data_IF_671108927470
#
_entry.id   IF_671108927470
#
_cell.length_a   1.000
_cell.length_b   1.000
_cell.length_c   1.000
_cell.angle_alpha   90.00
_cell.angle_beta   90.00
_cell.angle_gamma   90.00
#
_symmetry.space_group_name_H-M   'P 1'
#
loop_
_entity.id
_entity.type
_entity.pdbx_description
1 polymer ?
#
# COMPACT_ATOMS: atom_id res chain seq x y z
N UNK A 1 -54.51 29.01 20.11
CA UNK A 1 -53.43 29.42 19.31
C UNK A 1 -53.85 28.67 17.68
N UNK A 2 -54.39 29.73 16.97
CA UNK A 2 -54.60 29.19 15.50
C UNK A 2 -53.55 28.82 15.02
N UNK A 3 -53.41 27.47 13.78
CA UNK A 3 -52.40 26.76 13.06
C UNK A 3 -52.01 28.01 12.26
N UNK A 4 -53.05 28.94 11.25
CA UNK A 4 -52.68 29.94 10.41
C UNK A 4 -51.38 30.91 11.12
N UNK A 5 -51.88 31.31 12.55
CA UNK A 5 -50.65 32.11 13.42
C UNK A 5 -49.33 31.26 13.56
N UNK A 6 -49.30 30.11 13.90
CA UNK A 6 -47.86 29.60 13.44
C UNK A 6 -47.21 29.11 12.47
N UNK A 7 -47.78 28.97 11.28
CA UNK A 7 -47.24 29.26 10.03
C UNK A 7 -46.90 30.35 9.62
N UNK A 8 -47.61 31.60 9.75
CA UNK A 8 -46.69 32.62 9.54
C UNK A 8 -46.15 33.14 10.28
N UNK A 9 -45.75 32.77 11.88
CA UNK A 9 -44.48 33.05 12.49
C UNK A 9 -43.24 32.38 12.51
N UNK A 10 -43.48 31.25 11.70
CA UNK A 10 -42.33 30.12 10.86
C UNK A 10 -42.22 30.81 9.59
N UNK A 11 -42.94 31.55 9.38
CA UNK A 11 -42.52 32.09 7.43
C UNK A 11 -41.83 32.99 7.92
N UNK A 12 -41.83 33.66 9.43
CA UNK A 12 -41.23 35.14 9.05
C UNK A 12 -40.27 35.02 9.30
N UNK A 13 -39.98 33.67 10.69
CA UNK A 13 -38.71 33.47 10.87
C UNK A 13 -37.93 33.15 9.90
N UNK A 14 -37.95 32.52 9.00
CA UNK A 14 -37.36 31.77 8.06
C UNK A 14 -37.24 33.13 6.78
N UNK A 15 -38.11 34.22 6.56
CA UNK A 15 -37.68 34.67 6.27
C UNK A 15 -36.16 36.00 6.77
N UNK A 16 -36.53 36.29 8.28
CA UNK A 16 -35.67 36.72 8.88
C UNK A 16 -34.08 35.85 8.76
N UNK A 17 -34.43 34.67 8.66
CA UNK A 17 -33.06 34.10 8.74
C UNK A 17 -32.13 34.24 7.37
N UNK A 18 -33.15 34.11 6.42
CA UNK A 18 -32.89 34.34 4.76
C UNK A 18 -31.80 35.36 4.61
N UNK A 19 -32.52 36.74 5.16
CA UNK A 19 -31.98 37.87 5.43
C UNK A 19 -30.49 38.25 5.70
N UNK A 20 -30.67 37.67 7.07
CA UNK A 20 -29.23 37.25 8.15
C UNK A 20 -28.25 36.73 7.51
N UNK A 21 -28.48 35.25 6.44
CA UNK A 21 -27.56 34.87 5.81
C UNK A 21 -26.96 35.75 4.36
N UNK A 22 -28.01 36.47 3.99
CA UNK A 22 -27.68 37.71 2.72
C UNK A 22 -26.59 38.50 3.28
N UNK A 23 -26.85 39.06 4.72
CA UNK A 23 -26.23 40.13 5.65
C UNK A 23 -24.47 39.38 5.84
N UNK A 24 -24.87 38.01 6.09
CA UNK A 24 -23.36 37.59 6.25
C UNK A 24 -22.77 37.30 5.14
N UNK A 25 -23.56 36.76 4.17
CA UNK A 25 -22.95 36.60 3.20
C UNK A 25 -21.83 37.72 1.81
N UNK A 26 -22.37 38.93 2.94
CA UNK A 26 -21.39 40.16 2.41
C UNK A 26 -20.41 40.93 3.39
N UNK A 27 -19.89 39.98 4.06
CA UNK A 27 -18.67 40.46 5.22
C UNK A 27 -17.35 38.89 5.33
N UNK A 28 -16.77 39.48 4.82
CA UNK A 28 -15.41 38.71 4.66
C UNK A 28 -14.69 38.11 3.83
N UNK A 29 -13.77 38.01 3.48
CA UNK A 29 -12.89 36.80 2.67
C UNK A 29 -12.04 36.08 3.70
N UNK A 30 -12.69 34.79 4.02
CA UNK A 30 -12.07 34.34 4.80
C UNK A 30 -10.47 34.52 4.54
N UNK A 31 -10.04 34.46 6.04
CA UNK A 31 -8.32 34.30 5.78
C UNK A 31 -8.07 33.36 5.43
N UNK A 32 -7.75 32.75 4.60
CA UNK A 32 -7.21 31.71 3.60
C UNK A 32 -5.93 30.95 4.39
N UNK A 33 -5.31 32.07 5.50
CA UNK A 33 -4.01 31.35 6.37
C UNK A 33 -5.03 30.80 7.12
N UNK A 34 -6.27 31.33 8.13
CA UNK A 34 -6.76 30.97 9.34
C UNK A 34 -7.42 29.60 8.46
N UNK A 35 -8.41 29.61 7.46
CA UNK A 35 -8.89 28.49 7.17
C UNK A 35 -7.47 27.44 6.46
N UNK A 36 -6.69 27.28 6.33
CA UNK A 36 -5.90 26.61 6.30
C UNK A 36 -5.38 25.86 7.19
N UNK A 37 -5.13 26.98 8.33
CA UNK A 37 -4.64 26.72 9.74
C UNK A 37 -5.64 25.52 10.19
N UNK A 38 -6.88 25.70 10.22
CA UNK A 38 -8.32 25.34 10.85
C UNK A 38 -8.07 23.88 9.81
N UNK A 39 -8.11 23.94 8.45
CA UNK A 39 -7.98 22.84 7.70
C UNK A 39 -6.91 21.82 8.42
N UNK A 40 -5.99 22.14 8.34
CA UNK A 40 -4.77 21.64 8.80
C UNK A 40 -4.89 21.11 10.16
N UNK A 41 -5.35 21.61 11.32
CA UNK A 41 -5.44 20.65 12.53
C UNK A 41 -6.30 19.91 12.62
N UNK A 42 -6.04 18.91 12.76
CA UNK A 42 -7.31 17.39 13.00
C UNK A 42 -8.22 17.67 13.46
N UNK A 43 -7.78 17.82 15.17
CA UNK A 43 -8.55 18.05 16.01
C UNK A 43 -10.09 19.30 15.74
N UNK A 44 -9.69 20.90 15.45
CA UNK A 44 -10.66 21.71 14.83
C UNK A 44 -11.26 21.43 13.50
N UNK A 45 -10.52 20.40 12.39
CA UNK A 45 -11.33 19.95 11.45
C UNK A 45 -12.58 19.18 11.97
N UNK A 46 -12.14 18.01 12.49
CA UNK A 46 -13.08 17.33 13.42
C UNK A 46 -14.08 17.48 14.40
N UNK A 47 -13.86 18.41 14.79
CA UNK A 47 -14.74 19.01 15.53
C UNK A 47 -16.04 20.07 14.43
N UNK A 48 -15.34 20.88 13.43
CA UNK A 48 -16.13 21.89 12.34
C UNK A 48 -16.93 20.45 11.56
N UNK A 49 -16.24 19.33 11.39
CA UNK A 49 -17.03 18.42 10.60
C UNK A 49 -18.24 17.62 11.27
N UNK A 50 -17.90 17.87 12.56
CA UNK A 50 -18.58 16.84 13.56
C UNK A 50 -19.85 17.71 13.92
N UNK A 51 -20.10 18.81 13.69
CA UNK A 51 -20.68 20.57 14.24
C UNK A 51 -21.73 20.46 12.60
N UNK A 52 -20.81 20.75 11.76
CA UNK A 52 -21.52 19.88 10.29
C UNK A 52 -22.05 18.76 10.16
N UNK A 53 -21.58 17.86 10.87
CA UNK A 53 -22.61 16.66 10.63
C UNK A 53 -23.49 16.23 11.32
N UNK A 54 -23.30 17.04 12.60
CA UNK A 54 -25.01 16.99 12.66
C UNK A 54 -25.91 18.17 12.31
N UNK A 55 -25.39 19.06 11.87
CA UNK A 55 -26.26 20.08 10.70
C UNK A 55 -25.73 20.06 9.41
N UNK A 56 -25.87 18.56 8.72
CA UNK A 56 -25.73 18.96 7.05
C UNK A 56 -27.56 18.49 7.34
N UNK A 57 -28.13 19.57 6.70
CA UNK A 57 -29.51 19.58 5.72
C UNK A 57 -28.58 19.53 4.31
N UNK A 58 -29.02 18.22 4.19
CA UNK A 58 -28.80 17.12 3.00
C UNK A 58 -29.11 17.85 1.40
N UNK A 59 -28.64 19.36 1.21
CA UNK A 59 -28.87 19.79 0.28
C UNK A 59 -27.83 19.44 -0.99
N UNK A 60 -28.42 19.21 -2.17
CA UNK A 60 -28.72 18.47 -3.32
C UNK A 60 -26.41 18.83 -3.84
N UNK A 61 -26.22 20.14 -3.54
CA UNK A 61 -25.00 20.61 -4.43
C UNK A 61 -24.26 20.51 -3.97
N UNK A 62 -24.18 20.29 -2.80
CA UNK A 62 -22.46 20.05 -1.87
C UNK A 62 -22.35 18.66 -1.65
N UNK A 63 -23.04 17.34 -2.45
CA UNK A 63 -22.15 16.33 -2.03
C UNK A 63 -20.61 16.00 -2.30
N UNK A 64 -20.20 15.93 -1.03
CA UNK A 64 -18.45 14.75 -1.47
C UNK A 64 -19.59 13.70 -2.01
N UNK A 65 -18.64 13.64 -3.45
CA UNK A 65 -19.99 12.87 -4.37
C UNK A 65 -20.63 11.39 -4.23
N UNK A 66 -21.49 11.19 -2.78
CA UNK A 66 -22.22 10.14 -2.71
C UNK A 66 -22.58 9.64 -3.52
N UNK A 67 -22.55 8.13 -4.17
CA UNK A 67 -23.00 7.67 -5.52
C UNK A 67 -24.51 7.45 -5.15
N UNK A 68 -25.79 7.75 -6.49
CA UNK A 68 -27.15 8.54 -6.16
C UNK A 68 -27.81 7.11 -5.35
N UNK A 69 -27.27 6.03 -5.14
CA UNK A 69 -27.71 4.99 -4.74
C UNK A 69 -27.75 4.75 -3.08
N UNK A 70 -26.83 5.15 -2.49
CA UNK A 70 -26.45 5.46 -1.02
C UNK A 70 -27.62 6.27 -0.78
N UNK A 71 -27.92 7.17 -1.24
CA UNK A 71 -28.63 8.24 -0.46
C UNK A 71 -30.44 7.58 -0.65
N UNK A 72 -30.31 7.14 -1.71
CA UNK A 72 -31.36 6.29 -2.10
C UNK A 72 -31.87 5.10 -0.81
N UNK A 73 -30.78 3.89 -0.68
CA UNK A 73 -30.64 3.13 0.06
C UNK A 73 -31.34 4.07 2.18
N UNK A 74 -30.96 5.14 2.27
CA UNK A 74 -31.31 5.61 3.42
C UNK A 74 -32.73 6.05 3.10
N UNK A 75 -32.71 6.96 1.95
CA UNK A 75 -34.96 7.49 1.77
C UNK A 75 -35.06 6.23 2.02
N UNK A 76 -35.15 5.24 1.10
CA UNK A 76 -35.63 3.43 1.27
C UNK A 76 -36.24 3.39 2.69
N UNK A 77 -35.08 3.27 3.58
CA UNK A 77 -34.99 2.74 4.55
C UNK A 77 -35.97 3.93 5.59
N UNK A 78 -36.02 4.75 5.04
CA UNK A 78 -37.33 6.20 5.85
C UNK A 78 -38.31 5.67 5.40
N UNK A 79 -38.41 5.47 4.26
CA UNK A 79 -40.20 5.06 3.86
C UNK A 79 -40.46 3.41 4.42
N UNK A 80 -39.69 2.68 4.69
CA UNK A 80 -40.00 1.36 4.66
C UNK A 80 -39.05 0.83 5.82
N UNK A 81 -38.67 1.27 7.27
CA UNK A 81 -37.81 0.05 7.97
C UNK A 81 -37.58 -1.31 8.01
N UNK A 82 -39.15 -1.28 8.16
CA UNK A 82 -39.22 -3.45 8.06
C UNK A 82 -38.56 -3.92 7.03
N UNK A 83 -38.54 -3.21 5.87
CA UNK A 83 -38.23 -4.13 4.48
C UNK A 83 -36.71 -4.91 4.87
N UNK A 84 -35.51 -3.78 5.52
CA UNK A 84 -34.50 -3.82 5.91
C UNK A 84 -34.64 -4.75 6.75
N UNK A 85 -35.38 -5.20 7.89
CA UNK A 85 -35.31 -6.31 9.33
C UNK A 85 -35.09 -7.75 8.53
N UNK A 86 -35.79 -8.03 7.40
CA UNK A 86 -36.36 -9.05 6.74
C UNK A 86 -35.26 -9.32 5.48
N UNK A 87 -34.62 -8.36 4.61
CA UNK A 87 -33.64 -8.66 3.52
C UNK A 87 -32.27 -8.42 3.98
N UNK A 88 -31.82 -8.45 5.39
CA UNK A 88 -30.55 -8.21 6.24
C UNK A 88 -29.91 -7.41 6.26
N UNK A 89 -29.89 -7.17 7.64
CA UNK A 89 -29.20 -5.59 8.14
C UNK A 89 -27.83 -5.31 7.49
N UNK A 90 -27.20 -6.27 6.85
CA UNK A 90 -25.73 -6.02 6.52
C UNK A 90 -25.08 -4.81 5.58
N UNK A 91 -26.45 -4.73 4.61
CA UNK A 91 -26.80 -3.63 3.62
C UNK A 91 -26.84 -2.43 4.30
N UNK A 92 -27.51 -2.25 5.72
CA UNK A 92 -27.87 -1.40 5.94
C UNK A 92 -26.65 -0.36 7.17
N UNK A 93 -25.89 -1.42 7.81
CA UNK A 93 -24.96 -1.37 8.74
C UNK A 93 -23.49 -1.11 8.13
N UNK A 94 -23.61 -1.18 6.99
CA UNK A 94 -22.48 -1.35 5.81
C UNK A 94 -22.94 0.13 4.68
N UNK A 95 -23.53 0.58 5.32
CA UNK A 95 -24.02 1.72 4.82
C UNK A 95 -23.04 3.35 4.84
N UNK A 96 -22.36 3.67 4.05
CA UNK A 96 -21.15 5.09 4.06
C UNK A 96 -22.13 6.06 5.08
N UNK A 97 -23.46 6.24 4.43
CA UNK A 97 -24.43 7.35 5.21
C UNK A 97 -24.89 7.02 6.63
N UNK A 98 -24.71 6.17 7.08
CA UNK A 98 -25.25 5.85 8.16
C UNK A 98 -24.98 6.66 10.06
N UNK A 99 -26.10 6.91 10.43
CA UNK A 99 -25.75 7.92 11.35
C UNK A 99 -25.85 6.87 13.32
N UNK A 100 -25.51 7.82 13.57
CA UNK A 100 -25.01 7.12 14.97
C UNK A 100 -27.07 6.50 15.46
N UNK A 101 -27.38 8.13 15.33
CA UNK A 101 -29.23 7.92 15.42
C UNK A 101 -29.76 6.96 14.82
N UNK A 102 -29.49 6.79 13.53
CA UNK A 102 -29.91 5.72 13.00
C UNK A 102 -29.60 4.26 13.22
N UNK A 103 -28.50 4.11 13.36
CA UNK A 103 -27.95 2.57 13.69
C UNK A 103 -28.82 2.65 15.02
N UNK A 104 -29.35 3.30 16.27
CA UNK A 104 -29.52 3.29 17.46
C UNK A 104 -31.13 2.51 17.32
N UNK A 105 -32.06 3.74 16.34
CA UNK A 105 -33.08 3.60 16.48
C UNK A 105 -33.29 1.92 15.10
N UNK A 106 -32.58 1.55 14.47
CA UNK A 106 -32.79 0.07 13.63
C UNK A 106 -32.54 -0.95 14.92
N UNK A 107 -30.81 -0.09 15.22
CA UNK A 107 -31.34 -1.79 16.39
C UNK A 107 -31.85 -2.23 17.34
N UNK A 108 -32.70 -1.12 18.59
CA UNK A 108 -33.52 -1.03 19.53
C UNK A 108 -34.85 -1.78 18.84
N UNK A 109 -34.96 -1.76 17.21
CA UNK A 109 -36.60 -2.13 16.46
C UNK A 109 -36.23 -3.56 16.30
N UNK A 110 -34.78 -3.95 15.82
CA UNK A 110 -34.63 -5.39 15.07
C UNK A 110 -34.52 -6.49 16.01
N UNK A 111 -33.59 -5.76 17.39
CA UNK A 111 -33.18 -6.92 18.14
C UNK A 111 -32.30 -7.93 17.59
N UNK A 112 -31.58 -7.46 16.42
CA UNK A 112 -30.35 -9.10 15.60
C UNK A 112 -29.35 -8.94 16.39
N UNK A 113 -28.88 -9.95 16.87
CA UNK A 113 -27.61 -10.78 17.48
C UNK A 113 -26.03 -10.19 17.68
N UNK A 114 -26.39 -9.05 18.79
CA UNK A 114 -25.43 -8.21 19.34
C UNK A 114 -24.10 -7.88 19.23
N UNK A 115 -23.57 -9.27 18.80
CA UNK A 115 -22.32 -9.66 18.49
C UNK A 115 -22.08 -9.37 17.03
N UNK A 116 -22.95 -9.64 15.91
CA UNK A 116 -23.03 -9.15 14.87
C UNK A 116 -23.03 -7.61 13.84
N UNK A 117 -23.70 -6.72 15.10
CA UNK A 117 -23.68 -5.33 15.11
C UNK A 117 -22.67 -4.93 14.90
N UNK A 118 -21.76 -4.65 15.87
CA UNK A 118 -20.19 -4.16 15.93
C UNK A 118 -19.42 -4.87 14.60
N UNK A 119 -19.39 -5.96 14.80
CA UNK A 119 -18.88 -6.62 13.49
C UNK A 119 -19.62 -5.78 12.15
N UNK A 120 -20.48 -5.82 11.79
CA UNK A 120 -21.10 -5.20 10.84
C UNK A 120 -20.77 -3.76 10.66
N UNK A 121 -20.71 -2.71 11.75
CA UNK A 121 -20.20 -1.08 11.54
C UNK A 121 -18.93 -1.08 11.52
N UNK A 122 -18.15 -2.19 12.27
CA UNK A 122 -16.59 -1.83 12.08
C UNK A 122 -16.25 -2.21 10.34
N UNK A 123 -16.82 -2.94 9.82
CA UNK A 123 -16.85 -2.81 7.85
C UNK A 123 -17.56 -1.84 7.36
N UNK A 124 -17.91 -0.88 7.79
CA UNK A 124 -18.60 0.67 7.16
C UNK A 124 -17.28 0.99 6.54
N UNK A 125 -17.48 1.10 5.24
CA UNK A 125 -16.42 2.34 4.62
C UNK A 125 -15.70 3.41 5.31
N UNK A 126 -17.24 4.12 6.02
CA UNK A 126 -16.55 5.48 6.72
C UNK A 126 -15.62 5.12 7.49
N UNK A 127 -14.79 4.33 8.00
CA UNK A 127 -14.05 3.28 8.67
C UNK A 127 -12.60 3.88 8.41
N UNK A 128 -12.53 3.84 7.09
CA UNK A 128 -11.10 3.95 6.84
C UNK A 128 -10.89 5.57 6.96
N UNK A 129 -11.42 6.79 6.91
CA UNK A 129 -11.15 8.46 7.08
C UNK A 129 -11.83 8.69 8.25
N UNK A 130 -13.00 8.07 8.97
CA UNK A 130 -13.63 8.73 10.38
C UNK A 130 -14.13 7.55 11.65
N UNK A 131 -13.57 7.56 12.53
CA UNK A 131 -13.66 7.11 13.82
C UNK A 131 -15.42 6.90 14.27
N UNK A 132 -16.04 8.55 14.32
CA UNK A 132 -17.06 9.22 14.51
C UNK A 132 -18.09 8.12 14.86
N UNK A 133 -18.58 7.31 13.88
CA UNK A 133 -19.96 6.40 13.74
C UNK A 133 -19.20 5.00 15.02
N UNK A 134 -18.31 4.70 14.59
CA UNK A 134 -17.69 3.44 15.50
C UNK A 134 -17.78 3.48 16.55
N UNK A 135 -17.05 4.75 17.04
CA UNK A 135 -16.94 5.26 18.44
C UNK A 135 -18.40 5.47 19.46
N UNK A 136 -19.48 6.29 18.40
CA UNK A 136 -20.58 6.44 18.88
C UNK A 136 -21.40 5.22 19.13
N UNK A 137 -21.28 4.70 18.22
CA UNK A 137 -21.73 3.10 18.45
C UNK A 137 -21.04 2.33 19.46
N UNK A 138 -19.64 2.39 19.89
CA UNK A 138 -19.38 1.72 20.85
C UNK A 138 -19.74 2.38 22.36
N UNK A 139 -20.20 3.55 22.34
CA UNK A 139 -20.79 4.32 23.32
C UNK A 139 -21.93 3.94 24.00
N UNK A 140 -23.13 3.74 22.72
CA UNK A 140 -23.79 3.11 22.77
C UNK A 140 -24.33 1.75 23.37
N UNK A 141 -23.75 0.82 22.77
CA UNK A 141 -23.44 -0.47 23.12
C UNK A 141 -22.45 -0.78 24.65
N UNK A 142 -21.78 0.23 25.29
CA UNK A 142 -21.12 0.17 25.93
C UNK A 142 -22.35 0.67 27.13
N UNK A 143 -23.37 1.34 27.24
CA UNK A 143 -24.67 1.95 28.31
C UNK A 143 -25.04 1.11 28.09
N UNK A 144 -25.90 0.51 26.69
CA UNK A 144 -26.66 -0.60 27.00
C UNK A 144 -26.26 -2.01 27.39
N UNK A 145 -25.47 -2.58 26.49
CA UNK A 145 -25.26 -3.78 26.66
C UNK A 145 -23.77 -4.07 26.63
N UNK A 146 -23.24 -3.81 28.13
CA UNK A 146 -21.26 -4.08 28.17
C UNK A 146 -20.64 -4.86 27.96
N UNK A 147 -21.63 -6.13 27.76
CA UNK A 147 -20.94 -7.01 27.41
C UNK A 147 -20.70 -7.69 26.22
N UNK A 148 -21.00 -6.74 25.24
CA UNK A 148 -20.87 -7.03 24.09
C UNK A 148 -19.69 -6.60 23.65
N UNK A 149 -19.18 -5.44 24.42
CA UNK A 149 -17.42 -5.31 24.34
C UNK A 149 -16.71 -5.87 24.68
N UNK A 150 -16.39 -6.86 25.12
CA UNK A 150 -16.20 -7.87 25.94
C UNK A 150 -15.75 -8.99 25.17
N UNK A 151 -16.58 -9.84 24.50
CA UNK A 151 -16.25 -10.57 23.22
C UNK A 151 -16.28 -10.59 22.25
N UNK A 152 -15.40 -9.61 21.37
CA UNK A 152 -15.80 -9.35 19.95
C UNK A 152 -15.33 -10.27 19.12
N UNK A 153 -16.30 -10.29 18.33
CA UNK A 153 -16.01 -11.12 16.99
C UNK A 153 -14.67 -11.04 16.44
N UNK A 154 -13.92 -11.86 15.96
CA UNK A 154 -12.27 -11.70 14.70
C UNK A 154 -13.10 -10.97 13.55
N UNK A 155 -14.20 -11.22 13.12
CA UNK A 155 -14.69 -10.34 12.25
C UNK A 155 -14.64 -8.61 12.34
N UNK A 156 -14.91 -8.39 13.47
CA UNK A 156 -14.46 -6.88 14.09
C UNK A 156 -13.37 -6.47 13.77
N UNK A 157 -12.23 -7.49 13.98
CA UNK A 157 -10.75 -6.79 14.64
C UNK A 157 -10.36 -7.10 12.60
N UNK A 158 -11.09 -7.94 12.37
CA UNK A 158 -10.46 -8.02 10.38
C UNK A 158 -10.99 -6.73 9.95
N UNK A 159 -11.98 -6.59 10.04
CA UNK A 159 -12.75 -4.97 9.62
C UNK A 159 -11.93 -3.59 9.70
N UNK A 160 -11.58 -4.05 11.21
CA UNK A 160 -10.74 -2.87 11.91
C UNK A 160 -9.26 -2.83 10.59
N UNK A 161 -8.73 -3.94 11.01
CA UNK A 161 -7.13 -4.24 10.09
C UNK A 161 -7.58 -3.71 8.77
N UNK A 162 -8.95 -4.08 8.20
CA UNK A 162 -8.71 -3.75 6.43
C UNK A 162 -9.36 -2.21 6.60
N UNK A 163 -9.82 -1.41 6.86
CA UNK A 163 -9.86 -0.28 7.51
C UNK A 163 -8.51 0.43 6.68
N UNK A 164 -7.41 0.52 6.97
CA UNK A 164 -6.04 0.64 7.68
C UNK A 164 -6.17 2.17 7.95
N UNK A 165 -7.08 2.02 8.81
CA UNK A 165 -7.29 3.51 9.91
C UNK A 165 -6.48 3.15 11.15
N UNK A 166 -5.64 3.85 11.20
CA UNK A 166 -4.66 3.75 12.74
C UNK A 166 -5.52 4.00 13.76
N UNK A 167 -6.51 5.62 13.55
CA UNK A 167 -6.92 6.18 14.48
C UNK A 167 -8.14 4.94 15.13
N UNK A 168 -9.18 4.69 14.49
CA UNK A 168 -9.40 3.64 14.40
C UNK A 168 -9.32 2.44 14.88
N UNK A 169 -8.16 1.59 14.93
CA UNK A 169 -7.40 0.44 15.51
C UNK A 169 -6.92 1.03 17.01
N UNK A 170 -6.66 2.35 17.15
CA UNK A 170 -6.27 2.55 18.31
C UNK A 170 -6.95 3.05 19.33
N UNK A 171 -8.49 3.37 18.36
CA UNK A 171 -9.68 3.57 19.65
C UNK A 171 -10.05 2.22 20.30
N UNK A 172 -10.45 1.15 19.00
CA UNK A 172 -10.84 -0.19 19.24
C UNK A 172 -10.01 -1.26 20.32
N UNK A 173 -8.64 -1.00 20.60
CA UNK A 173 -7.63 -1.74 21.65
C UNK A 173 -8.01 -0.86 23.11
N UNK A 174 -8.63 0.36 23.09
CA UNK A 174 -9.25 0.72 24.47
C UNK A 174 -10.70 0.17 25.16
N UNK A 175 -11.73 -0.08 23.92
CA UNK A 175 -12.66 -0.38 24.40
C UNK A 175 -13.26 -2.17 23.90
N UNK A 176 -12.81 -2.70 23.17
CA UNK A 176 -12.35 -4.26 22.87
C UNK A 176 -11.17 -4.80 23.43
N UNK A 177 -11.33 -6.01 23.61
CA UNK A 177 -10.59 -7.05 23.85
C UNK A 177 -9.56 -7.71 22.43
N UNK A 178 -7.99 -7.67 22.52
CA UNK A 178 -7.91 -7.65 21.72
C UNK A 178 -7.69 -9.52 21.17
N UNK A 179 -7.49 -10.05 19.91
CA UNK A 179 -7.74 -11.44 20.40
C UNK A 179 -7.03 -12.12 21.08
N UNK A 180 -7.33 -13.12 21.60
CA UNK A 180 -5.23 -13.96 22.32
C UNK A 180 -5.19 -15.70 21.48
N UNK A 181 -6.38 -15.74 20.78
CA UNK A 181 -5.65 -16.92 19.93
C UNK A 181 -4.35 -16.62 18.64
N UNK A 182 -3.49 -17.60 18.79
CA UNK A 182 -2.34 -17.24 17.84
C UNK A 182 -2.96 -16.72 16.27
N UNK A 183 -3.81 -18.11 15.82
CA UNK A 183 -3.96 -17.96 14.47
C UNK A 183 -4.99 -16.55 14.17
N UNK A 184 -5.79 -16.13 14.84
CA UNK A 184 -6.51 -15.02 14.84
C UNK A 184 -5.41 -13.77 15.03
N UNK A 185 -4.22 -13.42 15.59
CA UNK A 185 -3.09 -12.78 15.23
C UNK A 185 -2.25 -12.67 14.15
N UNK A 186 -2.33 -13.71 13.92
CA UNK A 186 -1.42 -14.29 12.32
C UNK A 186 -2.66 -13.84 11.19
N UNK A 187 -3.63 -14.20 11.27
CA UNK A 187 -4.62 -13.33 10.35
C UNK A 187 -4.86 -11.86 10.37
N UNK A 188 -4.62 -11.20 11.66
CA UNK A 188 -4.64 -9.84 11.43
C UNK A 188 -3.47 -9.69 10.58
N UNK A 189 -2.02 -10.08 10.97
CA UNK A 189 -0.72 -9.36 10.37
C UNK A 189 -1.47 -9.36 8.82
N UNK A 190 -1.48 -11.02 8.52
CA UNK A 190 -1.39 -11.24 6.92
C UNK A 190 -2.58 -10.01 6.37
N UNK A 191 -3.59 -9.78 7.00
CA UNK A 191 -4.93 -8.56 6.43
C UNK A 191 -4.19 -7.17 6.48
N UNK A 192 -3.23 -6.81 7.62
CA UNK A 192 -2.55 -5.74 7.42
C UNK A 192 -1.42 -5.52 6.62
N UNK A 193 -0.75 -6.82 5.85
CA UNK A 193 0.12 -6.78 4.58
C UNK A 193 -0.64 -7.09 3.54
N UNK A 194 -1.61 -7.52 3.19
CA UNK A 194 -2.42 -7.38 1.74
C UNK A 194 -3.22 -6.40 1.56
N UNK A 195 -2.51 -5.14 1.00
CA UNK A 195 -3.10 -4.01 1.06
C UNK A 195 -3.87 -4.12 -0.44
N UNK A 196 -3.89 -5.44 -1.16
CA UNK A 196 -4.37 -5.14 -2.59
C UNK A 196 -5.39 -6.26 -2.80
N UNK A 197 -5.54 -7.74 -1.94
CA UNK A 197 -7.35 -7.89 -1.81
C UNK A 197 -8.09 -7.52 -1.80
N UNK A 198 -8.20 -6.12 -1.00
CA UNK A 198 -9.21 -4.99 -0.71
C UNK A 198 -9.78 -4.32 -2.02
N UNK A 199 -9.00 -3.93 -2.91
CA UNK A 199 -9.00 -3.38 -3.76
C UNK A 199 -10.03 -3.29 -5.19
N UNK A 200 -10.45 -4.79 -5.11
CA UNK A 200 -11.18 -5.28 -6.61
C UNK A 200 -12.47 -5.66 -5.94
N UNK A 201 -12.84 -6.62 -5.01
CA UNK A 201 -14.26 -7.13 -4.80
C UNK A 201 -15.38 -6.46 -3.86
N UNK A 202 -14.97 -5.86 -3.08
CA UNK A 202 -15.99 -5.57 -2.05
C UNK A 202 -16.39 -4.01 -2.21
N UNK A 203 -15.13 -3.14 -2.72
CA UNK A 203 -15.59 -1.58 -2.51
C UNK A 203 -15.46 -0.94 -4.12
N UNK A 204 -15.29 -1.66 -5.08
CA UNK A 204 -14.84 -1.03 -6.69
C UNK A 204 -16.32 -1.34 -7.60
N UNK A 205 -16.50 -2.50 -6.76
CA UNK A 205 -18.16 -2.93 -7.96
C UNK A 205 -19.32 -2.33 -7.57
N UNK A 206 -19.26 -2.23 -6.63
CA UNK A 206 -20.89 -1.59 -6.21
C UNK A 206 -20.76 -0.03 -4.95
N UNK A 207 -19.46 -0.08 -4.78
CA UNK A 207 -19.88 1.03 -2.95
C UNK A 207 -18.68 2.03 -2.81
N UNK A 208 -18.58 3.13 -3.66
CA UNK A 208 -18.24 4.53 -3.20
C UNK A 208 -17.15 4.11 -2.49
N UNK A 209 -15.87 3.82 -3.51
CA UNK A 209 -14.76 4.09 -3.24
C UNK A 209 -14.49 5.35 -1.99
N UNK A 210 -13.77 5.02 -0.93
CA UNK A 210 -13.01 5.65 -0.22
C UNK A 210 -11.69 4.54 -0.74
N UNK A 211 -10.80 5.15 -1.20
CA UNK A 211 -9.46 4.61 -1.69
C UNK A 211 -8.74 4.70 -0.23
N UNK A 212 -8.27 3.15 -0.01
CA UNK A 212 -7.24 3.01 1.30
C UNK A 212 -6.14 3.30 0.76
N UNK A 213 -5.54 3.88 2.16
CA UNK A 213 -4.15 4.41 2.35
C UNK A 213 -3.43 3.15 1.72
N UNK A 214 -2.43 3.17 1.05
CA UNK A 214 -0.86 2.40 1.12
C UNK A 214 -0.39 2.47 2.42
N UNK A 215 -0.57 2.95 2.99
CA UNK A 215 0.60 3.27 4.28
C UNK A 215 0.45 2.49 5.04
N UNK A 216 1.18 1.82 6.23
CA UNK A 216 2.19 0.95 6.89
C UNK A 216 1.97 1.39 7.72
N UNK A 217 1.18 2.91 8.35
CA UNK A 217 1.26 2.50 10.11
C UNK A 217 0.48 1.81 10.75
N UNK A 218 -0.79 1.27 10.29
CA UNK A 218 -1.64 0.56 10.95
C UNK A 218 -1.15 -0.76 11.53
N UNK A 219 0.12 -1.19 10.19
CA UNK A 219 0.55 -2.32 10.15
C UNK A 219 1.85 -1.96 11.21
N UNK A 220 2.70 -1.11 11.29
CA UNK A 220 3.11 -0.78 12.61
C UNK A 220 2.89 -0.18 13.91
N UNK A 221 1.39 0.03 13.94
CA UNK A 221 0.60 0.32 15.62
C UNK A 221 0.48 -1.51 15.72
N UNK A 222 -0.01 -2.11 15.17
CA UNK A 222 0.01 -3.68 15.14
C UNK A 222 1.37 -4.49 15.67
N UNK A 223 2.18 -3.91 14.91
CA UNK A 223 3.74 -4.99 15.04
C UNK A 223 4.22 -4.66 16.66
N UNK A 224 4.27 -3.28 16.90
CA UNK A 224 4.41 -3.09 18.19
C UNK A 224 3.28 -3.13 19.19
N UNK A 225 2.17 -3.20 19.04
CA UNK A 225 1.52 -3.94 20.46
C UNK A 225 1.47 -5.55 20.79
N UNK A 226 1.70 -6.36 19.42
CA UNK A 226 2.12 -7.52 19.13
C UNK A 226 3.18 -8.17 19.92
N UNK A 227 4.09 -7.24 19.87
CA UNK A 227 5.59 -7.61 20.89
C UNK A 227 5.44 -6.98 22.04
N UNK A 228 3.88 -5.87 22.51
CA UNK A 228 4.03 -6.27 23.66
C UNK A 228 3.52 -7.20 24.62
N UNK A 229 2.79 -7.88 23.86
CA UNK A 229 1.83 -8.96 23.65
C UNK A 229 2.29 -10.44 24.02
N UNK A 230 3.44 -10.79 23.31
CA UNK A 230 4.30 -12.17 23.13
C UNK A 230 5.86 -11.22 23.03
N UNK A 231 6.49 -10.65 23.83
CA UNK A 231 7.69 -10.18 24.39
C UNK A 231 8.79 -11.17 23.94
N UNK A 232 8.45 -12.68 24.34
CA UNK A 232 9.06 -13.87 23.77
C UNK A 232 9.11 -14.54 22.70
N UNK A 233 8.67 -13.89 21.65
CA UNK A 233 8.62 -13.88 20.17
C UNK A 233 7.91 -15.55 20.04
N UNK A 234 7.99 -16.05 20.77
CA UNK A 234 7.05 -17.82 20.33
C UNK A 234 5.79 -17.74 18.97
N UNK A 235 5.16 -16.57 18.94
CA UNK A 235 4.34 -16.78 18.47
C UNK A 235 4.67 -15.88 17.18
N UNK A 236 4.54 -17.30 15.62
CA UNK A 236 4.86 -16.94 14.80
C UNK A 236 4.04 -15.97 13.95
N UNK A 237 3.41 -14.79 14.04
CA UNK A 237 2.95 -14.20 13.92
C UNK A 237 2.97 -13.59 12.18
N UNK A 238 3.51 -13.94 11.93
CA UNK A 238 4.81 -13.85 10.38
C UNK A 238 4.29 -14.40 9.51
N UNK A 239 3.85 -15.96 9.94
CA UNK A 239 4.00 -17.12 8.59
C UNK A 239 2.77 -17.33 7.76
N UNK A 240 1.63 -16.25 8.28
CA UNK A 240 0.75 -16.23 7.17
C UNK A 240 0.60 -14.88 6.41
N UNK A 241 2.39 -14.20 6.52
CA UNK A 241 2.51 -13.49 5.51
C UNK A 241 3.56 -13.65 3.75
N UNK A 242 2.22 -13.60 3.03
CA UNK A 242 2.55 -13.72 1.99
C UNK A 242 3.98 -12.70 1.52
N UNK A 243 5.21 -13.29 1.74
CA UNK A 243 6.18 -12.32 1.08
C UNK A 243 6.73 -12.12 -0.02
N UNK A 244 6.21 -13.55 -0.64
CA UNK A 244 6.28 -13.55 -2.17
C UNK A 244 5.79 -12.62 -2.49
N UNK A 245 4.53 -12.71 -2.78
CA UNK A 245 3.79 -11.92 -3.17
C UNK A 245 4.03 -9.89 -3.00
N UNK A 246 4.28 -9.99 -1.58
CA UNK A 246 5.09 -8.67 -1.25
C UNK A 246 6.13 -8.12 -1.71
N UNK A 247 7.22 -9.14 -2.17
CA UNK A 247 8.61 -8.66 -3.17
C UNK A 247 8.21 -8.95 -4.67
N UNK A 248 7.21 -9.66 -5.56
CA UNK A 248 6.75 -9.98 -6.90
C UNK A 248 5.83 -8.80 -7.11
N UNK A 249 5.33 -7.68 -6.23
CA UNK A 249 4.81 -6.33 -6.01
C UNK A 249 5.58 -5.92 -5.80
N UNK A 250 6.72 -5.75 -5.31
CA UNK A 250 7.03 -4.34 -4.73
C UNK A 250 6.79 -3.69 -4.13
N UNK A 251 6.28 -4.26 -2.90
CA UNK A 251 5.56 -3.60 -1.49
C UNK A 251 6.67 -3.39 -0.55
N UNK A 252 7.48 -2.44 -1.07
CA UNK A 252 8.57 -2.19 -0.02
C UNK A 252 8.44 -1.91 1.25
N UNK A 253 7.38 -0.50 1.01
CA UNK A 253 6.78 -0.21 2.75
C UNK A 253 6.50 -1.11 3.48
N UNK A 254 5.63 -2.01 3.08
CA UNK A 254 5.30 -3.28 3.53
C UNK A 254 6.72 -3.90 4.42
N UNK A 255 7.33 -4.33 3.54
CA UNK A 255 8.53 -5.13 3.70
C UNK A 255 9.40 -4.47 5.20
N UNK A 256 9.82 -3.22 4.68
CA UNK A 256 10.74 -2.49 5.55
C UNK A 256 9.82 -2.16 7.06
N UNK A 257 8.60 -2.20 6.70
CA UNK A 257 8.18 -1.78 8.12
C UNK A 257 8.11 -3.36 9.14
N UNK A 258 7.87 -4.23 8.13
CA UNK A 258 7.72 -5.60 8.65
C UNK A 258 9.57 -5.82 9.27
N UNK A 259 10.38 -5.27 8.57
CA UNK A 259 11.61 -5.46 8.91
C UNK A 259 12.08 -4.92 10.23
N UNK A 260 11.55 -3.13 10.36
CA UNK A 260 11.86 -2.46 11.31
C UNK A 260 11.45 -2.69 12.56
N UNK A 261 10.22 -3.49 12.80
CA UNK A 261 9.16 -3.44 13.68
C UNK A 261 8.85 -4.88 14.51
N UNK A 262 9.17 -5.36 13.50
CA UNK A 262 8.40 -7.01 14.05
C UNK A 262 10.28 -7.89 14.50
N UNK A 263 10.90 -7.82 14.53
CA UNK A 263 12.41 -8.10 14.82
C UNK A 263 13.32 -8.89 14.17
N UNK A 264 14.09 -10.12 14.60
CA UNK A 264 14.60 -11.20 13.76
C UNK A 264 13.85 -12.32 13.58
N UNK A 265 12.41 -12.10 13.37
CA UNK A 265 11.41 -13.17 13.58
C UNK A 265 11.79 -13.85 11.86
N UNK A 266 12.20 -13.51 11.13
CA UNK A 266 11.89 -13.99 9.45
C UNK A 266 13.40 -14.36 8.67
N UNK A 267 13.14 -15.90 8.50
CA UNK A 267 14.23 -16.79 7.69
C UNK A 267 13.55 -18.00 7.05
N UNK A 268 12.82 -17.43 5.66
CA UNK A 268 12.18 -18.39 5.40
C UNK A 268 12.74 -17.81 3.98
N UNK A 269 13.56 -19.01 3.22
CA UNK A 269 14.04 -18.97 1.89
C UNK A 269 14.24 -17.59 1.15
N UNK A 270 15.43 -17.05 1.76
CA UNK A 270 15.74 -15.41 1.15
C UNK A 270 15.97 -15.85 -0.41
N UNK A 271 16.73 -16.57 -0.81
CA UNK A 271 16.97 -16.78 -2.31
C UNK A 271 16.03 -17.02 -3.67
N UNK A 272 14.60 -17.36 -2.84
CA UNK A 272 13.60 -17.68 -3.67
C UNK A 272 12.92 -16.57 -3.69
N UNK A 273 12.93 -15.43 -3.04
CA UNK A 273 12.44 -14.06 -2.94
C UNK A 273 12.93 -13.50 -3.90
N UNK A 274 14.60 -13.38 -3.67
CA UNK A 274 15.09 -12.82 -4.67
C UNK A 274 14.64 -13.21 -6.13
N UNK A 275 14.68 -14.31 -6.50
CA UNK A 275 14.54 -14.87 -7.87
C UNK A 275 13.54 -14.18 -8.12
N UNK A 276 12.56 -14.44 -7.63
CA UNK A 276 10.43 -14.02 -7.95
C UNK A 276 11.03 -11.92 -7.80
N UNK A 277 11.46 -11.47 -7.05
CA UNK A 277 11.82 -10.17 -7.33
C UNK A 277 12.41 -9.85 -8.73
N UNK A 278 13.17 -10.95 -9.32
CA UNK A 278 14.04 -10.17 -10.12
C UNK A 278 13.51 -10.46 -11.87
N UNK A 279 12.41 -11.57 -11.55
CA UNK A 279 11.59 -12.41 -12.26
C UNK A 279 10.37 -11.50 -12.65
N UNK A 280 9.94 -10.30 -12.27
CA UNK A 280 8.78 -9.69 -11.86
C UNK A 280 9.55 -8.25 -12.26
N UNK A 281 10.55 -8.31 -12.14
CA UNK A 281 11.55 -6.75 -12.55
C UNK A 281 11.72 -5.80 -11.56
N UNK A 282 11.22 -6.15 -10.18
CA UNK A 282 11.15 -5.10 -9.44
C UNK A 282 12.36 -4.58 -8.32
N UNK A 283 12.95 -3.59 -9.18
CA UNK A 283 13.97 -3.31 -8.71
C UNK A 283 14.58 -2.66 -7.04
N UNK A 284 12.82 -1.94 -6.87
CA UNK A 284 13.39 -1.89 -5.17
C UNK A 284 13.12 -3.22 -4.34
N UNK A 285 12.70 -4.04 -4.48
CA UNK A 285 12.50 -5.03 -3.58
C UNK A 285 14.05 -5.86 -3.77
N UNK A 286 14.66 -6.17 -5.07
CA UNK A 286 15.91 -6.55 -5.29
C UNK A 286 16.87 -5.71 -4.02
N UNK A 287 16.46 -4.16 -4.39
CA UNK A 287 17.60 -3.22 -2.85
C UNK A 287 17.13 -3.86 -2.16
N UNK A 288 15.95 -3.82 -1.25
CA UNK A 288 15.71 -4.41 -0.27
C UNK A 288 16.21 -5.56 -0.03
N UNK A 289 16.16 -6.70 -0.70
CA UNK A 289 16.48 -7.85 -0.41
C UNK A 289 17.96 -7.68 -0.28
N UNK A 290 18.84 -6.94 -1.34
CA UNK A 290 19.95 -6.85 -1.03
C UNK A 290 20.67 -6.07 -0.20
N UNK A 291 20.63 -5.01 -0.05
CA UNK A 291 21.13 -3.84 0.98
C UNK A 291 20.93 -3.86 2.32
N UNK A 292 19.39 -4.55 2.90
CA UNK A 292 18.69 -4.73 4.11
C UNK A 292 18.87 -6.00 4.80
N UNK A 293 18.61 -6.67 3.51
CA UNK A 293 18.59 -8.08 4.17
C UNK A 293 19.53 -9.11 4.13
N UNK A 294 20.98 -8.25 3.44
CA UNK A 294 22.32 -8.89 2.96
C UNK A 294 22.18 -10.20 2.09
N UNK A 295 21.24 -10.28 1.41
CA UNK A 295 20.69 -11.52 0.28
C UNK A 295 21.59 -11.57 -0.81
N UNK A 296 22.85 -12.29 -0.67
CA UNK A 296 24.15 -11.91 -1.69
C UNK A 296 23.26 -12.62 -3.22
N UNK A 297 23.63 -11.74 -4.59
CA UNK A 297 23.16 -11.78 -5.87
C UNK A 297 24.62 -12.58 -6.12
N UNK A 298 23.78 -14.38 -5.89
CA UNK A 298 24.77 -15.36 -6.97
C UNK A 298 24.96 -15.94 -8.28
N UNK A 299 25.33 -16.56 -8.35
CA UNK A 299 25.71 -17.07 -10.03
C UNK A 299 24.32 -17.35 -10.74
N UNK A 300 23.45 -18.15 -9.99
CA UNK A 300 22.17 -18.32 -10.37
C UNK A 300 21.15 -17.15 -10.74
N UNK A 301 21.08 -16.40 -9.69
CA UNK A 301 20.89 -14.86 -9.55
C UNK A 301 21.31 -14.09 -10.91
N UNK A 302 22.22 -14.45 -11.32
CA UNK A 302 22.83 -13.07 -12.24
C UNK A 302 21.76 -13.76 -13.73
N UNK A 303 22.52 -15.32 -13.57
CA UNK A 303 21.47 -15.71 -14.78
C UNK A 303 20.07 -15.79 -14.95
N UNK A 304 19.28 -15.71 -13.84
CA UNK A 304 17.63 -14.81 -13.87
C UNK A 304 17.85 -13.64 -14.20
N UNK A 305 18.85 -12.80 -14.00
CA UNK A 305 18.49 -11.42 -14.33
C UNK A 305 19.15 -11.26 -16.05
N UNK A 306 19.74 -12.21 -16.28
CA UNK A 306 20.30 -12.41 -17.65
C UNK A 306 18.93 -12.45 -18.60
N UNK A 307 18.01 -13.93 -18.14
CA UNK A 307 16.60 -14.22 -18.78
C UNK A 307 15.60 -13.20 -18.49
N UNK A 308 15.86 -12.70 -17.31
CA UNK A 308 14.33 -11.30 -17.67
C UNK A 308 14.62 -9.98 -19.14
N UNK A 309 15.65 -11.04 -19.88
CA UNK A 309 15.59 -9.92 -21.23
C UNK A 309 15.49 -8.38 -21.24
N UNK A 310 15.51 -7.89 -20.13
CA UNK A 310 15.21 -6.29 -19.80
C UNK A 310 16.36 -5.62 -19.55
N UNK A 311 16.87 -4.84 -20.71
CA UNK A 311 18.27 -4.26 -20.32
C UNK A 311 17.74 -3.25 -19.32
N UNK A 312 16.96 -2.11 -19.16
CA UNK A 312 17.10 -1.46 -18.38
C UNK A 312 17.35 -1.88 -16.86
N UNK A 313 15.99 -2.81 -16.56
CA UNK A 313 16.65 -3.56 -15.22
C UNK A 313 17.58 -4.37 -14.91
N UNK A 314 18.19 -4.79 -15.87
CA UNK A 314 20.23 -5.03 -15.90
C UNK A 314 21.14 -3.78 -15.30
N UNK A 315 20.67 -2.67 -16.36
CA UNK A 315 21.12 -1.20 -15.70
C UNK A 315 21.23 -0.81 -14.50
N UNK A 316 19.73 -0.78 -13.82
CA UNK A 316 19.35 -0.46 -12.61
C UNK A 316 20.29 -1.44 -11.38
N UNK A 317 20.45 -2.68 -11.57
CA UNK A 317 20.67 -3.62 -10.86
C UNK A 317 21.79 -3.55 -11.14
N UNK A 318 23.15 -3.14 -11.93
CA UNK A 318 24.21 -2.48 -11.93
C UNK A 318 24.12 -1.45 -11.03
N UNK A 319 23.64 -0.65 -11.24
CA UNK A 319 23.89 0.75 -10.34
C UNK A 319 23.37 0.41 -8.53
N UNK A 320 23.31 -0.56 -8.25
CA UNK A 320 22.93 -0.84 -6.99
C UNK A 320 24.14 -1.18 -6.51
N UNK A 321 25.09 -1.29 -6.93
CA UNK A 321 26.60 -1.77 -6.80
C UNK A 321 27.59 -1.76 -7.88
N UNK A 322 27.75 -0.84 -8.69
CA UNK A 322 28.65 -0.88 -9.80
C UNK A 322 30.07 -1.12 -9.30
N UNK A 323 31.01 -1.29 -8.47
CA UNK A 323 32.09 -1.94 -8.33
C UNK A 323 32.00 -2.91 -8.49
N UNK A 324 31.13 -4.07 -8.55
CA UNK A 324 30.71 -5.38 -7.99
C UNK A 324 30.98 -6.23 -9.92
N UNK A 325 30.93 -4.87 -10.79
CA UNK A 325 31.41 -5.87 -12.10
C UNK A 325 29.93 -6.81 -12.45
N UNK A 326 28.79 -6.34 -11.92
CA UNK A 326 28.05 -7.48 -12.61
C UNK A 326 27.68 -7.22 -13.99
N UNK A 327 27.58 -5.83 -14.63
CA UNK A 327 27.65 -6.23 -15.59
C UNK A 327 28.41 -6.34 -16.86
N UNK A 328 29.36 -6.43 -16.84
CA UNK A 328 30.46 -7.06 -17.91
C UNK A 328 30.53 -8.32 -17.65
N UNK A 329 30.16 -9.58 -16.54
CA UNK A 329 30.11 -10.26 -16.28
C UNK A 329 28.51 -10.77 -16.56
N UNK A 330 27.33 -10.44 -16.72
CA UNK A 330 26.20 -10.17 -17.18
C UNK A 330 26.48 -10.20 -19.32
N UNK A 331 26.88 -9.36 -19.61
CA UNK A 331 27.59 -9.21 -20.63
C UNK A 331 28.29 -10.10 -21.34
N UNK A 332 28.98 -10.84 -20.88
CA UNK A 332 29.76 -12.60 -21.28
C UNK A 332 28.80 -13.49 -21.02
N UNK A 333 28.24 -13.75 -20.13
CA UNK A 333 27.11 -14.26 -20.14
C UNK A 333 26.21 -14.48 -21.26
N UNK A 334 25.59 -13.30 -21.88
CA UNK A 334 24.42 -12.91 -22.61
C UNK A 334 24.93 -13.20 -24.05
N UNK A 335 26.27 -13.17 -24.40
CA UNK A 335 26.93 -13.07 -25.69
C UNK A 335 27.11 -14.62 -26.08
N UNK A 336 27.48 -15.26 -24.51
CA UNK A 336 27.87 -16.61 -24.76
C UNK A 336 26.89 -17.35 -25.36
N UNK A 337 27.40 -18.59 -26.13
CA UNK A 337 26.61 -19.94 -26.45
C UNK A 337 25.71 -20.43 -24.94
N UNK A 338 25.87 -19.95 -24.02
CA UNK A 338 25.11 -21.17 -23.01
C UNK A 338 24.19 -19.95 -22.79
N UNK A 339 24.05 -18.84 -23.22
CA UNK A 339 22.68 -17.90 -23.01
C UNK A 339 21.76 -18.62 -24.40
N UNK A 340 20.58 -19.06 -24.05
CA UNK A 340 19.90 -19.61 -25.08
C UNK A 340 18.38 -19.17 -24.75
N UNK A 341 17.46 -19.09 -25.63
CA UNK A 341 15.63 -18.62 -25.30
C UNK A 341 15.51 -19.20 -23.76
N UNK A 342 15.40 -17.86 -23.28
CA UNK A 342 14.55 -18.24 -21.55
C UNK A 342 13.27 -18.95 -22.01
N UNK A 343 12.96 -20.20 -20.93
CA UNK A 343 11.51 -20.38 -20.79
C UNK A 343 10.59 -19.77 -20.40
N UNK A 344 9.20 -19.43 -21.48
CA UNK A 344 8.41 -18.50 -21.09
C UNK A 344 8.76 -17.08 -21.69
N UNK A 345 9.69 -16.44 -22.45
CA UNK A 345 9.71 -15.63 -22.95
C UNK A 345 8.55 -16.07 -24.61
N UNK A 346 7.68 -14.86 -24.64
CA UNK A 346 7.31 -15.19 -26.26
C UNK A 346 7.80 -14.56 -27.20
N UNK A 347 7.80 -15.09 -28.49
CA UNK A 347 8.67 -14.20 -29.23
C UNK A 347 10.18 -14.04 -29.28
N UNK A 348 11.01 -13.56 -30.11
CA UNK A 348 12.15 -13.23 -30.71
C UNK A 348 13.14 -12.17 -29.43
N UNK A 349 12.40 -11.45 -28.53
CA UNK A 349 12.53 -11.03 -27.65
C UNK A 349 14.17 -10.81 -26.56
N UNK A 350 14.61 -12.39 -26.63
CA UNK A 350 16.12 -12.55 -26.71
C UNK A 350 16.96 -12.07 -27.51
N UNK A 351 15.98 -11.73 -28.22
CA UNK A 351 16.94 -11.64 -30.20
C UNK A 351 17.47 -10.16 -29.54
N UNK A 352 16.69 -9.53 -29.55
CA UNK A 352 16.61 -7.85 -29.33
C UNK A 352 17.51 -7.38 -28.42
N UNK A 353 17.06 -8.15 -26.85
CA UNK A 353 17.90 -8.13 -25.86
C UNK A 353 19.07 -7.92 -26.38
N UNK A 354 19.74 -9.54 -27.07
CA UNK A 354 21.11 -9.22 -27.16
C UNK A 354 21.66 -8.37 -28.16
N UNK A 355 20.89 -8.21 -29.12
CA UNK A 355 21.35 -6.81 -29.85
C UNK A 355 22.05 -5.68 -29.02
N UNK A 356 20.64 -5.01 -28.18
CA UNK A 356 20.75 -4.19 -27.52
C UNK A 356 21.72 -3.96 -26.56
N UNK A 357 22.16 -4.96 -25.48
CA UNK A 357 23.07 -5.10 -24.92
C UNK A 357 24.50 -5.38 -25.61
N UNK A 358 24.93 -5.73 -26.34
CA UNK A 358 25.88 -5.56 -27.40
C UNK A 358 26.30 -4.53 -28.07
N UNK A 359 25.47 -3.09 -28.46
CA UNK A 359 25.42 -1.85 -28.52
C UNK A 359 25.49 -1.39 -27.25
N UNK A 360 25.01 -1.87 -26.22
CA UNK A 360 25.73 -0.97 -24.94
C UNK A 360 27.00 -1.36 -24.58
N UNK A 361 27.53 -2.85 -24.77
CA UNK A 361 28.84 -3.04 -24.33
C UNK A 361 29.74 -2.80 -25.33
N UNK A 362 29.45 -2.22 -26.72
CA UNK A 362 30.49 -1.47 -27.80
C UNK A 362 30.55 -0.39 -27.24
N UNK A 363 29.54 0.80 -26.54
CA UNK A 363 29.74 2.20 -26.07
C UNK A 363 30.39 2.31 -24.66
N UNK A 364 30.28 0.75 -24.09
CA UNK A 364 31.44 0.88 -22.55
C UNK A 364 32.67 0.20 -22.96
N UNK A 365 33.12 -0.16 -24.41
CA UNK A 365 34.25 -0.52 -24.47
C UNK A 365 34.59 -2.00 -24.12
N UNK A 366 33.13 -2.61 -23.44
CA UNK A 366 33.55 -4.21 -23.27
C UNK A 366 34.26 -5.14 -24.13
N UNK A 367 34.54 -4.61 -25.38
CA UNK A 367 34.75 -5.71 -26.47
C UNK A 367 35.99 -5.35 -27.30
N UNK A 368 36.57 -6.31 -26.82
CA UNK A 368 38.19 -6.46 -27.67
C UNK A 368 38.02 -7.10 -28.81
N UNK A 369 39.25 -6.87 -29.52
CA UNK A 369 39.25 -8.00 -30.75
C UNK A 369 38.95 -9.42 -30.94
N UNK A 370 39.56 -9.86 -29.92
CA UNK A 370 39.56 -11.54 -29.53
C UNK A 370 38.04 -11.55 -29.15
N UNK A 371 37.19 -10.65 -28.14
CA UNK A 371 36.22 -11.35 -28.09
C UNK A 371 35.22 -10.39 -28.91
N UNK A 372 35.25 -10.14 -29.53
CA UNK A 372 34.68 -9.60 -30.72
C UNK A 372 34.43 -10.65 -32.13
N UNK A 373 35.76 -11.37 -32.46
CA UNK A 373 35.93 -12.26 -33.23
C UNK A 373 35.19 -13.32 -32.40
N UNK A 374 35.33 -14.01 -31.68
CA UNK A 374 34.62 -15.17 -31.02
C UNK A 374 33.05 -14.92 -30.46
N UNK A 375 32.30 -13.52 -31.14
CA UNK A 375 30.76 -13.03 -30.78
C UNK A 375 31.15 -13.23 -32.57
N UNK A 376 31.64 -13.16 -33.61
CA UNK A 376 31.11 -12.87 -34.72
C UNK A 376 31.04 -13.43 -35.23
N UNK A 377 32.47 -15.00 -35.10
CA UNK A 377 32.13 -16.20 -35.36
C UNK A 377 31.63 -17.81 -34.64
N UNK A 378 30.88 -16.93 -34.17
CA UNK A 378 29.91 -18.36 -32.99
C UNK A 378 31.01 -18.99 -32.06
N UNK A 379 32.05 -18.81 -31.88
CA UNK A 379 33.00 -19.74 -31.07
C UNK A 379 32.79 -20.01 -29.75
N UNK A 380 32.81 -21.03 -29.26
CA UNK A 380 32.72 -21.05 -27.67
C UNK A 380 33.29 -20.41 -27.40
N UNK A 381 32.95 -19.88 -26.03
CA UNK A 381 33.88 -18.92 -25.20
C UNK A 381 33.25 -19.66 -23.66
N UNK A 382 33.58 -19.85 -22.58
CA UNK A 382 33.53 -20.75 -21.46
C UNK A 382 33.43 -19.34 -21.00
N UNK A 383 32.18 -18.78 -20.36
CA UNK A 383 32.32 -18.27 -18.75
C UNK A 383 32.68 -18.65 -17.83
N UNK A 384 33.82 -18.09 -17.50
CA UNK A 384 34.56 -18.94 -15.83
C UNK A 384 33.99 -17.60 -15.64
N UNK A 385 33.87 -17.39 -13.93
CA UNK A 385 34.03 -16.19 -13.12
C UNK A 385 35.27 -16.14 -12.40
N UNK A 386 36.29 -15.47 -13.07
CA UNK A 386 37.63 -14.96 -12.41
C UNK A 386 37.37 -14.10 -10.96
N UNK A 387 37.57 -14.06 -10.21
CA UNK A 387 36.81 -13.15 -9.23
C UNK A 387 37.25 -12.13 -9.11
N UNK A 388 38.63 -11.62 -9.83
CA UNK A 388 39.99 -11.26 -9.95
C UNK A 388 40.19 -10.13 -10.93
N UNK A 389 39.41 -9.64 -11.72
CA UNK A 389 39.13 -9.06 -13.44
C UNK A 389 38.98 -8.07 -12.94
N UNK A 390 37.95 -7.64 -11.77
CA UNK A 390 37.80 -6.61 -11.90
C UNK A 390 39.05 -4.86 -11.54
N UNK A 391 38.80 -3.97 -11.90
CA UNK A 391 39.60 -2.75 -11.65
C UNK A 391 40.79 -2.46 -12.50
N UNK A 392 40.28 -2.41 -13.74
CA UNK A 392 40.97 -1.48 -14.79
C UNK A 392 39.90 -1.08 -15.16
N UNK A 393 38.61 -1.04 -15.72
CA UNK A 393 37.63 -0.37 -16.52
C UNK A 393 37.22 0.41 -15.31
N UNK A 394 36.89 0.63 -14.36
CA UNK A 394 36.55 1.81 -14.12
C UNK A 394 37.58 2.76 -12.58
N UNK A 395 39.10 2.43 -12.72
CA UNK A 395 39.79 3.17 -12.08
C UNK A 395 40.16 4.70 -12.74
N UNK A 396 39.62 4.67 -13.73
CA UNK A 396 39.73 6.04 -14.37
C UNK A 396 38.85 7.74 -13.90
N UNK A 397 37.66 7.09 -13.14
CA UNK A 397 36.67 7.62 -12.58
C UNK A 397 37.10 8.60 -10.87
N UNK A 398 38.27 7.79 -10.33
CA UNK A 398 38.19 8.19 -9.42
C UNK A 398 39.00 9.55 -8.80
N UNK A 399 39.48 9.56 -9.87
CA UNK A 399 41.01 10.76 -10.01
C UNK A 399 40.33 12.42 -10.53
N UNK A 400 39.65 12.00 -11.50
CA UNK A 400 39.02 13.01 -12.09
C UNK A 400 37.36 14.07 -11.42
N UNK A 401 37.46 14.69 -10.44
CA UNK A 401 36.24 15.10 -10.53
C UNK A 401 35.04 15.37 -9.26
N UNK A 402 35.93 16.06 -8.37
CA UNK A 402 34.56 16.97 -7.42
C UNK A 402 33.67 18.37 -8.13
N UNK A 403 34.23 17.69 -9.18
CA UNK A 403 33.88 19.38 -10.11
C UNK A 403 32.70 18.61 -11.92
N UNK A 404 31.74 18.21 -11.59
CA UNK A 404 31.05 18.73 -12.80
C UNK A 404 29.41 17.62 -12.55
N UNK A 405 28.60 18.52 -11.91
CA UNK A 405 27.22 18.15 -11.57
C UNK A 405 26.74 18.60 -13.00
N UNK A 406 26.84 18.04 -14.01
CA UNK A 406 25.55 18.36 -15.18
C UNK A 406 26.55 17.40 -16.46
N UNK A 407 26.22 16.31 -17.16
CA UNK A 407 26.94 15.74 -17.96
C UNK A 407 26.67 14.34 -18.93
N UNK A 408 25.43 14.21 -19.37
CA UNK A 408 25.31 12.74 -19.73
C UNK A 408 26.56 11.82 -20.91
N UNK A 409 27.70 12.36 -20.23
CA UNK A 409 28.96 11.51 -21.02
C UNK A 409 29.80 11.10 -20.22
N UNK A 410 29.45 9.52 -20.93
CA UNK A 410 29.97 8.10 -20.51
C UNK A 410 31.66 8.43 -20.72
N UNK A 411 32.35 7.52 -20.46
CA UNK A 411 33.66 8.02 -20.38
C UNK A 411 34.00 7.04 -21.45
N UNK A 412 35.18 7.44 -22.20
CA UNK A 412 35.40 6.12 -23.63
C UNK A 412 36.69 5.82 -23.12
N UNK A 413 37.24 4.42 -22.78
CA UNK A 413 38.47 4.10 -22.61
C UNK A 413 39.33 4.10 -23.89
N UNK A 414 40.65 4.34 -24.12
CA UNK A 414 41.67 4.35 -24.59
C UNK A 414 42.68 3.45 -24.25
N UNK A 415 42.92 1.91 -24.92
CA UNK A 415 43.53 1.21 -24.26
C UNK A 415 45.10 1.18 -25.31
N UNK A 416 46.40 1.20 -23.86
CA UNK A 416 47.56 0.92 -24.64
C UNK A 416 47.79 -0.25 -24.67
N UNK A 417 48.70 -0.94 -25.73
CA UNK A 417 49.14 -2.49 -25.95
C UNK A 417 49.06 -2.90 -25.06
N UNK A 418 48.46 -4.18 -24.77
CA UNK A 418 49.21 -5.33 -23.70
C UNK A 418 49.59 -6.72 -25.01
N UNK A 419 50.80 -7.04 -24.78
CA UNK A 419 51.08 -8.45 -25.78
C UNK A 419 51.07 -9.28 -25.18
N UNK A 420 50.84 -10.68 -25.24
CA UNK A 420 50.43 -11.53 -24.64
C UNK A 420 51.31 -12.74 -25.56
N UNK A 421 52.27 -12.80 -24.70
CA UNK A 421 53.00 -14.07 -25.59
C UNK A 421 52.20 -15.88 -25.67
N UNK A 422 52.58 -16.57 -26.32
CA UNK A 422 51.76 -17.56 -27.08
C UNK A 422 50.58 -18.58 -25.86
#
# INVERSE_FOLDING_TARGET
>A
MNLKDQCEVIQQERINLQQLFKKQSKLKKIDETIFRSVWKNVVIRRLICTMIGEFIPVSAEKRIKLKDHYAKQIEQYKESPQSFWVQGNRQFYECPVLTASLFQYHYDNVKSDMECAIALVSGNPRNAVDTWLFRSVCDYMKRCYPSVLTMPSIHTWTNIIKSNNVELYNYAKTVLLMPELTEDLQRMVSLATDTHLYHWEVFNSTKGAISQSRDTKLLKALLIDLRLIDPSLETRWLDQCDYKKLVERGSIGILETIEKYAGDYYHRNEIGLMHRAIKEKQINSVRFLYQVKKIPIGIDTMKEIANTCHLPFVIELHNLEPDAGRLYTLFIYVMSSKFNRPRGTGGDCYRDFKREFYQLGKQLNYIDTNLQYKIDTKKYFQYQPKNQQHFKMFECNASVGEQNINGSSMPTLSFSSLSFDD
#
